data_IF_952967842384
#
_entry.id   IF_952967842384
#
_cell.length_a   1.000
_cell.length_b   1.000
_cell.length_c   1.000
_cell.angle_alpha   90.00
_cell.angle_beta   90.00
_cell.angle_gamma   90.00
#
_symmetry.space_group_name_H-M   'P 1'
#
loop_
_entity.id
_entity.type
_entity.pdbx_description
1 polymer ?
#
# COMPACT_ATOMS: atom_id res chain seq x y z
N UNK A 1 14.50 1.75 -17.10
CA UNK A 1 14.85 -0.21 -17.43
C UNK A 1 14.05 -1.02 -17.88
N UNK A 2 12.31 -0.84 -17.49
CA UNK A 2 11.89 -1.60 -18.34
C UNK A 2 11.32 -1.22 -20.15
N UNK A 3 12.18 -0.43 -20.51
CA UNK A 3 12.48 -0.28 -21.94
C UNK A 3 13.95 -0.69 -22.47
N UNK A 4 14.73 -0.82 -21.55
CA UNK A 4 16.02 -1.74 -21.71
C UNK A 4 15.62 -3.30 -21.76
N UNK A 5 14.64 -3.95 -21.10
CA UNK A 5 14.57 -4.95 -20.97
C UNK A 5 13.58 -5.01 -22.58
N UNK A 6 12.67 -4.30 -22.98
CA UNK A 6 11.79 -4.23 -24.07
C UNK A 6 12.78 -4.76 -25.60
N UNK A 7 13.67 -4.22 -25.43
CA UNK A 7 14.08 -4.26 -26.66
C UNK A 7 14.43 -5.39 -27.57
N UNK A 8 14.17 -4.98 -29.03
CA UNK A 8 13.90 -6.86 -29.56
C UNK A 8 15.67 -7.13 -30.22
N UNK A 9 16.13 -8.47 -29.40
CA UNK A 9 17.70 -8.24 -29.50
C UNK A 9 18.28 -8.85 -27.92
N UNK A 10 17.71 -8.66 -26.58
CA UNK A 10 18.20 -8.71 -25.83
C UNK A 10 17.54 -9.99 -25.75
N UNK A 11 18.36 -10.89 -25.16
CA UNK A 11 17.79 -12.27 -24.56
C UNK A 11 16.81 -12.41 -23.37
N UNK A 12 16.01 -13.49 -23.47
CA UNK A 12 15.61 -13.91 -21.92
C UNK A 12 16.77 -13.39 -20.50
N UNK A 13 18.01 -13.53 -20.72
CA UNK A 13 18.93 -13.90 -20.05
C UNK A 13 19.71 -12.15 -19.64
N UNK A 14 20.23 -11.70 -18.98
CA UNK A 14 21.59 -10.51 -18.69
C UNK A 14 22.03 -10.49 -17.80
N UNK A 15 23.43 -9.84 -17.93
CA UNK A 15 23.86 -9.41 -16.63
C UNK A 15 23.64 -8.23 -16.11
N UNK A 16 23.82 -7.76 -14.49
CA UNK A 16 23.65 -7.00 -14.03
C UNK A 16 24.20 -5.35 -14.66
N UNK A 17 25.85 -6.00 -15.06
CA UNK A 17 26.44 -5.30 -15.76
C UNK A 17 25.83 -4.77 -16.95
N UNK A 18 25.88 -6.01 -18.12
CA UNK A 18 25.44 -5.01 -19.05
C UNK A 18 23.92 -4.43 -18.99
N UNK A 19 22.83 -4.64 -18.35
CA UNK A 19 21.49 -4.29 -17.89
C UNK A 19 21.96 -2.67 -17.80
N UNK A 20 22.87 -2.53 -16.47
CA UNK A 20 23.37 -0.93 -16.48
C UNK A 20 23.65 -0.12 -17.51
N UNK A 21 24.68 -0.62 -18.26
CA UNK A 21 25.06 0.09 -19.56
C UNK A 21 24.13 -0.02 -20.58
N UNK A 22 23.49 -0.49 -20.47
CA UNK A 22 21.74 -0.20 -21.84
C UNK A 22 20.85 0.70 -21.26
N UNK A 23 20.64 0.40 -19.46
CA UNK A 23 20.07 1.52 -19.17
C UNK A 23 20.55 3.02 -19.24
N UNK A 24 22.16 3.23 -19.13
CA UNK A 24 22.67 4.45 -19.17
C UNK A 24 22.50 4.76 -20.84
N UNK A 25 22.94 3.59 -21.84
CA UNK A 25 23.00 4.01 -23.73
C UNK A 25 21.19 4.82 -23.61
N UNK A 26 20.01 4.14 -23.08
CA UNK A 26 18.54 4.73 -23.31
C UNK A 26 18.18 6.19 -22.65
N UNK A 27 19.03 6.06 -21.41
CA UNK A 27 18.98 7.64 -20.74
C UNK A 27 19.53 8.05 -21.15
N UNK A 28 20.66 8.19 -21.68
CA UNK A 28 21.81 9.60 -22.52
C UNK A 28 20.80 9.73 -24.06
N UNK A 29 20.80 8.92 -24.76
CA UNK A 29 19.34 8.91 -25.68
C UNK A 29 18.41 9.65 -25.69
N UNK A 30 17.55 9.90 -24.27
CA UNK A 30 16.05 10.25 -24.13
C UNK A 30 16.20 11.48 -23.13
N UNK A 31 17.61 12.17 -23.03
CA UNK A 31 18.24 12.78 -22.57
C UNK A 31 18.12 12.81 -20.96
N UNK A 32 17.83 12.03 -20.57
CA UNK A 32 17.87 11.54 -18.80
C UNK A 32 19.06 11.58 -18.24
N UNK A 33 19.57 13.10 -17.50
CA UNK A 33 20.58 12.81 -16.62
C UNK A 33 20.54 12.30 -15.09
N UNK A 34 21.72 11.08 -15.39
CA UNK A 34 21.87 10.27 -13.87
C UNK A 34 22.73 11.32 -12.89
N UNK A 35 22.48 11.19 -11.78
CA UNK A 35 22.95 11.86 -10.22
C UNK A 35 24.56 11.80 -10.19
N UNK A 36 24.66 11.63 -9.28
CA UNK A 36 26.39 10.79 -8.59
C UNK A 36 26.63 9.18 -9.17
N UNK A 37 27.33 8.85 -9.06
CA UNK A 37 27.43 7.27 -9.79
C UNK A 37 26.98 6.46 -8.50
N UNK A 38 27.31 6.47 -6.96
CA UNK A 38 26.67 5.96 -5.93
C UNK A 38 25.29 6.18 -5.77
N UNK A 39 24.75 7.26 -6.04
CA UNK A 39 22.99 7.33 -6.06
C UNK A 39 23.27 6.52 -7.51
N UNK A 40 23.08 6.58 -8.42
CA UNK A 40 22.98 5.97 -9.62
C UNK A 40 22.75 3.94 -8.97
N UNK A 41 24.18 4.06 -8.75
CA UNK A 41 23.92 2.33 -8.65
C UNK A 41 23.17 1.91 -7.72
N UNK A 42 22.74 2.68 -6.34
CA UNK A 42 21.54 2.48 -5.52
C UNK A 42 20.47 2.66 -6.33
N UNK A 43 20.03 3.46 -6.90
CA UNK A 43 18.70 3.78 -7.43
C UNK A 43 18.46 2.16 -8.36
N UNK A 44 19.49 1.78 -9.07
CA UNK A 44 19.56 0.82 -10.16
C UNK A 44 19.20 -0.71 -8.97
N UNK A 45 19.95 -0.69 -7.93
CA UNK A 45 20.04 -1.88 -7.25
C UNK A 45 18.32 -1.60 -6.79
N UNK A 46 17.65 -1.22 -6.13
CA UNK A 46 16.41 -0.71 -5.99
C UNK A 46 15.57 -1.23 -6.69
N UNK A 47 15.60 -0.73 -8.02
CA UNK A 47 14.31 -1.18 -8.87
C UNK A 47 14.63 -2.28 -9.75
N UNK A 48 15.93 -2.73 -9.55
CA UNK A 48 16.45 -4.41 -9.46
C UNK A 48 15.51 -5.28 -8.50
N UNK A 49 15.22 -5.08 -7.34
CA UNK A 49 14.43 -5.48 -6.55
C UNK A 49 13.16 -5.04 -6.40
N UNK A 50 12.41 -4.44 -6.88
CA UNK A 50 11.30 -4.32 -7.15
C UNK A 50 10.75 -5.20 -8.41
N UNK A 51 11.95 -5.22 -9.33
CA UNK A 51 11.21 -6.31 -10.42
C UNK A 51 11.81 -7.57 -10.32
N UNK A 52 11.86 -7.99 -8.96
CA UNK A 52 12.60 -9.40 -8.37
C UNK A 52 10.90 -9.52 -7.79
N UNK A 53 10.83 -8.75 -6.61
CA UNK A 53 9.67 -8.69 -6.04
C UNK A 53 8.43 -8.94 -6.55
N UNK A 54 8.17 -8.34 -8.06
CA UNK A 54 7.19 -8.70 -9.42
C UNK A 54 7.52 -9.80 -10.01
N UNK A 55 8.21 -10.23 -9.36
CA UNK A 55 8.61 -11.63 -10.33
C UNK A 55 9.26 -11.08 -11.95
N UNK A 56 8.93 -10.34 -12.52
CA UNK A 56 9.73 -9.78 -13.47
C UNK A 56 11.11 -10.15 -14.09
N UNK A 57 12.21 -10.11 -12.76
CA UNK A 57 12.89 -10.72 -12.87
C UNK A 57 13.43 -11.62 -12.16
N UNK A 58 14.55 -12.95 -12.55
CA UNK A 58 14.59 -13.99 -11.55
C UNK A 58 16.33 -14.22 -11.36
N UNK A 59 17.18 -14.44 -10.60
CA UNK A 59 18.29 -14.95 -10.53
C UNK A 59 18.08 -15.85 -11.27
N UNK A 60 19.13 -15.83 -12.05
CA UNK A 60 19.52 -17.50 -12.93
C UNK A 60 20.34 -18.57 -12.42
N UNK A 61 19.71 -19.86 -11.74
CA UNK A 61 20.91 -20.52 -11.23
C UNK A 61 22.01 -20.68 -12.00
N UNK A 62 23.32 -20.74 -11.36
CA UNK A 62 24.53 -20.88 -11.69
C UNK A 62 24.96 -22.30 -13.06
N UNK A 63 24.30 -23.09 -12.90
CA UNK A 63 23.98 -24.65 -13.30
C UNK A 63 24.90 -24.69 -14.72
N UNK A 64 24.51 -23.96 -15.84
CA UNK A 64 24.87 -24.62 -17.42
C UNK A 64 25.74 -23.40 -17.90
N UNK A 65 26.70 -23.01 -17.59
CA UNK A 65 27.76 -22.10 -18.28
C UNK A 65 29.42 -21.82 -17.40
N UNK A 66 30.35 -22.60 -17.95
CA UNK A 66 31.88 -23.13 -17.38
C UNK A 66 33.01 -22.15 -16.42
N UNK A 67 31.86 -20.91 -17.22
CA UNK A 67 32.87 -19.40 -16.95
C UNK A 67 32.37 -18.31 -16.78
N UNK A 68 31.50 -18.27 -15.97
CA UNK A 68 31.05 -16.74 -15.69
C UNK A 68 30.65 -16.60 -14.26
N UNK A 69 31.63 -15.79 -13.63
CA UNK A 69 31.30 -14.99 -12.28
C UNK A 69 30.33 -14.08 -12.23
N UNK A 70 29.67 -13.72 -12.94
CA UNK A 70 28.53 -12.18 -13.43
C UNK A 70 27.42 -13.11 -12.70
N UNK A 71 26.67 -12.54 -12.34
CA UNK A 71 25.04 -12.94 -11.68
C UNK A 71 24.35 -12.41 -13.22
N UNK A 72 23.51 -13.49 -13.61
CA UNK A 72 22.83 -13.24 -14.35
C UNK A 72 21.36 -13.25 -14.14
N UNK A 73 20.78 -12.44 -14.61
CA UNK A 73 19.18 -12.34 -14.69
C UNK A 73 18.51 -12.43 -15.85
N UNK A 74 17.05 -13.79 -15.66
CA UNK A 74 16.43 -14.35 -16.26
C UNK A 74 15.43 -13.24 -16.25
N UNK A 75 14.64 -12.76 -17.56
CA UNK A 75 13.77 -11.76 -17.53
C UNK A 75 12.27 -12.71 -18.35
N UNK A 76 11.16 -12.24 -17.29
CA UNK A 76 9.96 -12.83 -17.68
C UNK A 76 9.23 -11.93 -18.70
N UNK A 77 9.67 -11.93 -19.49
CA UNK A 77 8.94 -10.74 -20.94
C UNK A 77 7.52 -10.43 -21.25
N UNK A 78 6.98 -11.63 -20.74
CA UNK A 78 5.33 -11.95 -20.66
C UNK A 78 5.23 -10.58 -19.82
N UNK A 79 5.42 -10.20 -18.63
CA UNK A 79 4.97 -9.58 -17.76
C UNK A 79 5.45 -8.15 -17.89
N UNK A 80 6.58 -7.86 -18.92
CA UNK A 80 6.83 -6.50 -19.00
C UNK A 80 5.88 -5.55 -19.57
N UNK A 81 4.91 -5.82 -20.74
CA UNK A 81 4.06 -5.51 -21.17
C UNK A 81 2.90 -5.18 -20.16
N UNK A 82 2.85 -5.64 -18.97
CA UNK A 82 1.63 -5.50 -18.19
C UNK A 82 2.20 -4.20 -16.97
N UNK A 83 3.39 -3.75 -16.89
CA UNK A 83 4.16 -3.09 -16.10
C UNK A 83 4.02 -1.61 -16.47
N UNK A 84 3.29 -1.60 -17.52
CA UNK A 84 3.41 -0.25 -18.35
C UNK A 84 1.85 -0.02 -19.30
N UNK A 85 1.22 1.12 -18.67
CA UNK A 85 -0.02 1.53 -18.84
C UNK A 85 -0.32 1.54 -20.39
N UNK A 86 0.61 1.87 -21.33
CA UNK A 86 1.15 2.41 -22.72
C UNK A 86 1.99 1.56 -23.13
N UNK A 87 1.95 0.91 -24.53
CA UNK A 87 3.22 0.53 -25.30
C UNK A 87 4.40 1.72 -25.30
N UNK A 88 5.51 1.87 -25.41
CA UNK A 88 6.58 2.49 -25.02
C UNK A 88 6.97 3.33 -26.14
N UNK A 89 6.68 2.60 -27.32
CA UNK A 89 6.50 3.33 -28.52
C UNK A 89 5.35 4.79 -28.88
N UNK A 90 4.45 4.54 -28.08
CA UNK A 90 3.46 5.81 -28.34
C UNK A 90 3.98 6.68 -27.20
N UNK A 91 5.00 6.64 -26.51
CA UNK A 91 5.43 7.28 -24.96
C UNK A 91 6.56 8.57 -25.59
N UNK A 92 6.04 10.02 -25.51
CA UNK A 92 6.84 11.33 -26.23
C UNK A 92 8.17 10.92 -25.28
N UNK A 93 8.15 10.29 -24.22
CA UNK A 93 9.41 10.17 -23.07
C UNK A 93 8.95 9.91 -21.61
N UNK A 94 10.22 9.90 -21.07
CA UNK A 94 9.64 9.29 -19.80
C UNK A 94 8.81 10.25 -18.72
N UNK A 95 8.82 11.40 -19.16
CA UNK A 95 8.42 12.79 -18.31
C UNK A 95 6.97 12.49 -18.65
N UNK A 96 5.96 11.47 -19.90
CA UNK A 96 4.99 11.65 -20.21
C UNK A 96 4.12 10.26 -18.89
N UNK A 97 4.93 9.20 -19.10
CA UNK A 97 4.42 8.35 -18.36
C UNK A 97 4.06 8.36 -16.84
N UNK A 98 4.62 9.99 -16.17
CA UNK A 98 4.45 10.40 -15.25
C UNK A 98 3.32 10.82 -14.91
N UNK A 99 3.22 12.03 -15.94
CA UNK A 99 2.11 12.56 -16.25
C UNK A 99 0.50 12.08 -16.97
N UNK A 100 0.64 10.69 -17.11
CA UNK A 100 -0.50 10.29 -17.67
C UNK A 100 -1.48 10.04 -16.60
N UNK A 101 -0.93 9.93 -15.38
CA UNK A 101 -2.29 10.05 -14.25
C UNK A 101 -3.33 11.12 -14.12
N UNK A 102 -2.64 12.10 -14.39
CA UNK A 102 -3.54 13.33 -14.60
C UNK A 102 -4.62 12.95 -15.65
N UNK A 103 -4.46 12.67 -16.87
CA UNK A 103 -5.88 11.97 -17.62
C UNK A 103 -6.21 11.03 -17.29
N UNK A 104 -6.35 10.49 -16.64
CA UNK A 104 -6.67 8.84 -16.37
C UNK A 104 -8.74 9.34 -15.76
N UNK A 105 -9.95 8.74 -16.69
CA UNK A 105 -10.80 9.17 -16.47
C UNK A 105 -11.21 8.82 -14.76
N UNK A 106 -12.06 9.56 -14.55
CA UNK A 106 -12.55 9.50 -12.88
C UNK A 106 -13.18 8.51 -12.74
N UNK A 107 -13.99 7.67 -13.16
CA UNK A 107 -14.41 6.12 -13.32
C UNK A 107 -12.99 5.32 -13.38
N UNK A 108 -12.20 5.38 -14.05
CA UNK A 108 -10.67 4.16 -13.94
C UNK A 108 -9.58 5.08 -12.54
N UNK A 109 -9.64 5.68 -12.23
CA UNK A 109 -9.28 6.05 -11.28
C UNK A 109 -10.09 6.23 -9.86
N UNK A 110 -11.48 6.47 -9.88
CA UNK A 110 -12.20 5.58 -8.66
C UNK A 110 -11.87 4.33 -8.25
N UNK A 111 -12.07 3.19 -9.99
CA UNK A 111 -11.64 2.01 -9.50
C UNK A 111 -10.61 1.55 -8.51
N UNK A 112 -9.79 2.23 -9.36
CA UNK A 112 -8.29 1.92 -9.00
C UNK A 112 -7.71 2.13 -7.86
N UNK A 113 -8.39 3.25 -7.12
CA UNK A 113 -8.22 3.80 -5.65
C UNK A 113 -9.35 2.48 -4.73
N UNK A 114 -10.15 2.22 -4.93
CA UNK A 114 -11.19 1.09 -4.57
C UNK A 114 -10.19 -0.38 -4.43
N UNK A 115 -9.54 -0.30 -5.40
CA UNK A 115 -8.40 -2.07 -5.29
C UNK A 115 -7.63 -1.42 -4.18
N UNK A 116 -6.40 -0.19 -4.41
CA UNK A 116 -5.69 -0.12 -3.94
C UNK A 116 -5.72 0.18 -2.38
N UNK A 117 -6.54 1.63 -2.39
CA UNK A 117 -6.23 2.37 -0.92
C UNK A 117 -7.60 1.90 0.03
N UNK A 118 -7.15 1.59 1.41
CA UNK A 118 -7.54 0.72 2.13
C UNK A 118 -9.03 1.28 2.39
N UNK A 119 -8.90 2.73 2.13
CA UNK A 119 -10.06 3.31 2.33
C UNK A 119 -9.89 4.15 1.78
N UNK A 120 -11.15 4.73 0.61
CA UNK A 120 -11.21 5.80 -0.23
C UNK A 120 -12.18 7.03 0.50
N UNK A 121 -11.37 8.02 0.98
CA UNK A 121 -12.51 8.88 1.61
C UNK A 121 -13.41 10.24 0.80
N UNK A 122 -14.30 10.21 1.10
CA UNK A 122 -15.52 10.95 0.29
C UNK A 122 -14.99 12.96 -0.26
N UNK A 123 -14.52 12.88 1.03
CA UNK A 123 -13.74 14.53 0.77
C UNK A 123 -12.33 14.33 0.03
N UNK A 124 -11.70 13.68 -0.14
CA UNK A 124 -10.37 13.49 -0.99
C UNK A 124 -11.01 13.00 -2.74
N UNK A 125 -12.33 12.84 -3.03
CA UNK A 125 -12.82 12.77 -4.94
C UNK A 125 -13.01 13.91 -5.25
N UNK A 126 -12.64 13.93 -6.09
CA UNK A 126 -13.47 15.01 -7.17
C UNK A 126 -14.69 15.15 -7.03
N UNK A 127 -15.45 16.06 -7.84
CA UNK A 127 -17.11 15.92 -8.20
C UNK A 127 -17.51 14.76 -8.64
N UNK A 128 -16.56 14.55 -10.23
CA UNK A 128 -17.06 13.56 -10.53
C UNK A 128 -16.79 12.16 -10.45
N UNK A 129 -15.91 11.90 -9.55
CA UNK A 129 -15.05 10.49 -9.16
C UNK A 129 -16.64 10.17 -7.61
N UNK A 130 -16.96 11.08 -7.29
CA UNK A 130 -18.19 11.55 -6.15
C UNK A 130 -18.88 11.17 -6.61
N UNK A 131 -19.43 11.61 -8.18
CA UNK A 131 -20.79 11.21 -8.58
C UNK A 131 -21.13 10.22 -9.17
N UNK A 132 -19.98 9.41 -9.41
CA UNK A 132 -19.62 7.84 -10.08
C UNK A 132 -20.14 7.09 -8.77
N UNK A 133 -19.25 7.46 -7.75
CA UNK A 133 -19.40 6.51 -6.65
C UNK A 133 -21.04 6.29 -6.01
N UNK A 134 -21.55 7.98 -6.18
CA UNK A 134 -23.02 7.81 -5.88
C UNK A 134 -24.43 6.93 -7.06
N UNK A 135 -23.52 6.89 -8.19
CA UNK A 135 -24.78 6.75 -8.97
C UNK A 135 -23.96 5.52 -9.62
N UNK A 136 -23.19 5.09 -9.66
CA UNK A 136 -22.94 3.51 -10.41
C UNK A 136 -22.55 3.05 -9.12
N UNK A 137 -22.62 3.25 -7.97
CA UNK A 137 -22.18 2.00 -7.09
C UNK A 137 -22.69 0.85 -6.97
N UNK A 138 -23.49 -0.05 -7.58
CA UNK A 138 -23.81 -0.76 -8.27
C UNK A 138 -23.26 -1.25 -9.35
N UNK A 139 -22.95 -0.67 -10.19
CA UNK A 139 -21.71 -1.21 -11.27
C UNK A 139 -20.46 -1.26 -10.57
N UNK A 140 -19.78 -0.59 -9.71
CA UNK A 140 -18.15 -0.61 -9.14
C UNK A 140 -18.51 -2.01 -8.46
N UNK A 141 -19.43 -2.04 -7.55
CA UNK A 141 -19.25 -3.26 -7.02
C UNK A 141 -19.47 -4.86 -7.64
N UNK A 142 -20.56 -4.72 -8.94
CA UNK A 142 -20.36 -5.78 -9.31
C UNK A 142 -18.69 -6.08 -10.49
N UNK A 143 -18.56 -5.20 -10.77
CA UNK A 143 -17.02 -5.38 -11.32
C UNK A 143 -16.08 -5.69 -10.43
N UNK A 144 -16.16 -4.90 -9.16
CA UNK A 144 -14.65 -5.32 -8.10
C UNK A 144 -15.27 -6.70 -7.51
N UNK A 145 -16.60 -7.65 -7.68
CA UNK A 145 -16.45 -8.51 -6.92
C UNK A 145 -16.19 -9.47 -7.87
N UNK A 146 -16.41 -9.54 -9.74
CA UNK A 146 -15.94 -10.05 -10.59
C UNK A 146 -14.60 -9.96 -11.05
N UNK A 147 -13.93 -9.02 -10.73
CA UNK A 147 -12.42 -9.05 -11.18
C UNK A 147 -11.31 -9.16 -10.00
N UNK A 148 -12.13 -9.15 -9.16
CA UNK A 148 -11.53 -9.18 -7.42
C UNK A 148 -11.87 -10.33 -6.27
N UNK A 149 -12.91 -10.35 -6.75
CA UNK A 149 -13.65 -10.96 -5.64
C UNK A 149 -14.32 -10.31 -3.94
N UNK A 150 -13.96 -8.45 -4.00
CA UNK A 150 -14.04 -7.90 -3.37
C UNK A 150 -15.47 -7.36 -2.98
N UNK A 151 -15.87 -7.07 -1.59
CA UNK A 151 -17.07 -6.52 -1.43
C UNK A 151 -16.82 -4.98 -1.38
N UNK A 152 -17.70 -4.53 -2.20
CA UNK A 152 -17.74 -2.56 -2.00
C UNK A 152 -18.44 -2.51 -0.51
N UNK A 153 -18.08 -1.88 0.21
CA UNK A 153 -19.03 -0.87 1.17
C UNK A 153 -19.06 0.20 0.92
N UNK A 154 -20.13 1.54 0.71
CA UNK A 154 -20.37 2.55 0.35
C UNK A 154 -21.13 3.04 1.71
N UNK A 155 -20.27 3.89 2.28
CA UNK A 155 -21.04 4.91 3.75
C UNK A 155 -20.90 6.98 3.26
N UNK A 156 -21.21 7.28 4.15
CA UNK A 156 -21.85 8.82 4.10
C UNK A 156 -20.34 9.47 3.87
N UNK A 157 -18.96 8.60 4.42
CA UNK A 157 -17.55 9.19 4.74
C UNK A 157 -16.84 8.87 3.82
N UNK A 158 -17.24 7.48 2.58
CA UNK A 158 -16.37 6.95 1.96
C UNK A 158 -16.59 5.74 1.52
N UNK A 159 -15.81 4.71 0.68
CA UNK A 159 -15.75 3.59 0.34
C UNK A 159 -14.44 2.85 0.86
N UNK A 160 -14.73 1.69 1.01
CA UNK A 160 -13.94 0.11 1.31
C UNK A 160 -14.61 -1.12 0.04
N UNK A 161 -13.31 -1.57 -0.51
CA UNK A 161 -13.93 -2.27 -1.24
C UNK A 161 -12.65 -3.51 -0.08
N UNK A 162 -13.31 -5.22 0.38
CA UNK A 162 -12.71 -5.82 1.24
C UNK A 162 -12.56 -7.22 1.00
N UNK A 163 -11.62 -7.83 0.98
CA UNK A 163 -12.00 -9.27 0.88
C UNK A 163 -12.86 -10.00 1.78
N UNK A 164 -14.03 -10.58 1.57
CA UNK A 164 -14.27 -11.45 2.53
C UNK A 164 -14.13 -12.90 3.09
N UNK A 165 -13.36 -13.19 2.10
CA UNK A 165 -12.42 -14.54 2.10
C UNK A 165 -10.91 -14.32 2.99
N UNK A 166 -10.53 -13.06 3.06
CA UNK A 166 -9.14 -12.96 3.87
C UNK A 166 -8.03 -13.49 2.76
N UNK A 167 -8.13 -13.60 1.48
CA UNK A 167 -6.81 -14.36 0.95
C UNK A 167 -6.09 -13.05 0.40
N UNK A 168 -6.84 -12.31 -0.04
CA UNK A 168 -5.85 -10.85 -0.94
C UNK A 168 -5.56 -10.55 0.28
N UNK A 169 -5.19 -10.15 1.41
CA UNK A 169 -5.08 -9.78 2.57
C UNK A 169 -3.29 -9.68 2.95
N UNK A 170 -2.64 -9.43 2.60
CA UNK A 170 -1.29 -9.18 3.23
C UNK A 170 -0.81 -8.14 4.91
N UNK A 171 -1.75 -7.71 4.72
CA UNK A 171 -1.54 -7.28 6.60
C UNK A 171 -2.76 -7.47 7.21
N UNK A 172 -2.98 -8.69 7.80
CA UNK A 172 -3.89 -8.95 8.06
C UNK A 172 -4.45 -8.03 10.02
N UNK A 173 -5.91 -7.07 9.71
CA UNK A 173 -6.35 -6.70 11.02
C UNK A 173 -7.47 -6.94 11.34
N UNK A 174 -8.12 -7.11 12.01
CA UNK A 174 -7.61 -7.45 13.51
C UNK A 174 -6.33 -8.50 13.27
N UNK A 175 -5.96 -8.69 13.80
CA UNK A 175 -4.67 -9.90 13.62
C UNK A 175 -4.13 -10.12 15.21
N UNK A 176 -2.62 -11.29 15.29
CA UNK A 176 -1.52 -12.05 16.04
C UNK A 176 -1.16 -10.63 16.67
N UNK A 177 -0.23 -10.84 18.07
CA UNK A 177 0.59 -10.16 18.46
C UNK A 177 0.01 -9.26 18.92
N UNK A 178 1.09 -8.62 19.80
CA UNK A 178 0.98 -7.42 21.09
C UNK A 178 0.96 -6.23 20.10
N UNK A 179 0.89 -5.92 19.26
CA UNK A 179 0.68 -4.27 17.91
C UNK A 179 -0.41 -4.60 17.61
N UNK A 180 -0.68 -5.34 16.79
CA UNK A 180 -1.94 -5.83 16.56
C UNK A 180 -3.06 -5.47 17.62
N UNK A 181 -3.03 -5.65 18.66
CA UNK A 181 -3.75 -6.37 19.73
C UNK A 181 -3.99 -4.73 20.59
N UNK A 182 -2.44 -4.38 20.15
CA UNK A 182 -2.57 -3.06 20.89
C UNK A 182 -3.68 -1.45 20.44
N UNK A 183 -3.30 -2.05 18.42
CA UNK A 183 -3.82 -0.62 17.99
C UNK A 183 -5.40 -0.99 18.33
N UNK A 184 -6.04 -2.56 18.14
CA UNK A 184 -7.44 -2.80 18.00
C UNK A 184 -8.21 -2.33 19.49
N UNK A 185 -7.47 -2.37 20.76
CA UNK A 185 -8.09 -1.95 22.27
C UNK A 185 -7.56 -0.64 22.01
N UNK A 186 -6.48 -0.01 21.65
CA UNK A 186 -6.75 1.90 21.12
C UNK A 186 -7.72 1.90 20.69
N UNK A 187 -7.84 1.81 19.49
CA UNK A 187 -9.15 2.34 18.51
C UNK A 187 -10.27 1.90 19.31
N UNK A 188 -10.70 1.26 20.18
CA UNK A 188 -11.93 0.85 20.55
C UNK A 188 -12.15 1.08 21.37
N UNK A 189 -11.01 2.12 22.25
CA UNK A 189 -11.41 2.81 23.28
C UNK A 189 -11.78 4.30 23.20
N UNK A 190 -10.89 4.96 22.40
CA UNK A 190 -10.83 5.97 21.70
C UNK A 190 -12.27 6.11 21.28
N UNK A 191 -12.43 5.47 19.88
CA UNK A 191 -14.02 5.28 19.69
C UNK A 191 -15.25 4.57 20.59
N UNK A 192 -15.15 4.17 21.38
CA UNK A 192 -16.17 4.05 22.32
C UNK A 192 -16.19 5.77 23.39
N UNK A 193 -14.95 6.28 23.62
CA UNK A 193 -15.09 7.29 24.60
C UNK A 193 -15.38 8.84 23.85
N UNK A 194 -15.43 8.22 22.65
CA UNK A 194 -15.77 9.82 22.05
C UNK A 194 -16.36 10.06 20.67
N UNK A 195 -16.56 8.70 19.70
CA UNK A 195 -16.91 8.37 18.58
C UNK A 195 -18.29 8.88 18.13
N UNK A 196 -19.18 8.96 19.42
CA UNK A 196 -20.49 9.41 19.64
C UNK A 196 -20.44 11.15 18.77
N UNK A 197 -19.66 12.00 19.35
CA UNK A 197 -19.49 13.31 19.09
C UNK A 197 -18.91 13.31 17.68
N UNK A 198 -18.27 12.29 16.69
CA UNK A 198 -17.31 12.40 15.76
C UNK A 198 -18.04 12.35 14.20
N UNK A 199 -18.49 13.19 13.31
CA UNK A 199 -19.45 13.09 12.25
C UNK A 199 -18.22 12.46 11.15
N UNK A 200 -16.96 12.36 11.09
CA UNK A 200 -16.44 11.99 10.17
C UNK A 200 -15.10 11.28 10.47
N UNK A 201 -14.42 11.65 11.17
CA UNK A 201 -13.03 11.81 11.86
C UNK A 201 -12.64 12.20 13.72
N UNK A 202 -12.22 11.56 14.20
CA UNK A 202 -11.54 11.70 15.36
C UNK A 202 -10.26 12.30 15.96
N UNK A 203 -10.36 13.20 16.26
CA UNK A 203 -8.69 13.84 16.29
C UNK A 203 -8.99 13.76 18.14
N UNK A 204 -7.55 13.07 18.25
CA UNK A 204 -6.92 12.22 19.46
C UNK A 204 -5.61 13.25 19.77
N UNK A 205 -5.65 14.00 21.05
CA UNK A 205 -4.48 14.83 21.08
C UNK A 205 -3.29 13.83 21.64
N UNK A 206 -2.36 14.16 21.57
CA UNK A 206 -1.27 13.30 22.26
C UNK A 206 -1.04 13.31 24.06
N UNK A 207 -1.41 13.32 24.61
CA UNK A 207 -1.75 12.89 25.95
C UNK A 207 -2.20 12.19 26.02
N UNK A 208 -3.83 12.08 25.52
CA UNK A 208 -4.87 11.44 25.42
C UNK A 208 -4.38 10.19 24.86
N UNK A 209 -3.48 10.48 23.91
CA UNK A 209 -2.81 9.00 23.14
C UNK A 209 -2.13 8.04 24.14
N UNK A 210 -0.97 8.89 24.59
CA UNK A 210 -0.29 8.51 25.62
C UNK A 210 -0.69 7.96 26.51
N UNK A 211 -2.19 8.53 27.11
CA UNK A 211 -2.53 7.71 28.01
C UNK A 211 -2.75 6.73 28.20
N UNK A 212 -4.19 6.50 27.20
CA UNK A 212 -4.58 5.56 26.94
C UNK A 212 -4.12 4.54 26.69
N UNK A 213 -2.70 4.52 25.85
CA UNK A 213 -1.77 3.66 25.93
C UNK A 213 -0.88 2.94 26.71
N UNK A 214 -0.89 3.72 27.92
CA UNK A 214 0.14 3.57 28.97
C UNK A 214 -0.81 3.26 30.16
N UNK A 215 -2.43 3.06 30.05
CA UNK A 215 -3.03 2.42 31.47
C UNK A 215 -3.53 1.15 30.20
N UNK A 216 -3.44 0.80 28.57
CA UNK A 216 -3.79 -0.62 28.05
C UNK A 216 -2.51 -1.10 28.12
N UNK A 217 -1.34 -0.47 28.28
CA UNK A 217 0.04 -1.51 28.54
C UNK A 217 -0.23 -1.79 29.83
N UNK A 218 -0.23 -1.14 30.90
CA UNK A 218 -0.48 -1.55 32.66
C UNK A 218 -1.60 -2.99 32.77
N UNK A 219 -2.59 -2.50 32.22
CA UNK A 219 -3.57 -3.88 31.99
C UNK A 219 -3.05 -5.21 31.35
N UNK A 220 -2.64 -4.96 30.42
CA UNK A 220 -1.91 -6.10 29.74
C UNK A 220 -0.39 -6.44 30.04
N UNK A 221 0.25 -6.04 30.70
CA UNK A 221 1.46 -6.13 31.22
C UNK A 221 2.11 -7.72 31.00
N UNK A 222 1.03 -8.61 31.47
CA UNK A 222 1.08 -10.19 31.48
C UNK A 222 1.36 -10.95 30.06
N UNK A 223 0.46 -10.39 29.47
CA UNK A 223 0.23 -10.53 27.76
C UNK A 223 0.92 -10.06 26.69
N UNK A 224 1.38 -8.33 26.71
CA UNK A 224 2.22 -7.82 26.07
C UNK A 224 3.36 -8.19 25.89
N UNK A 225 4.31 -7.99 24.91
CA UNK A 225 5.95 -8.24 24.78
C UNK A 225 6.70 -7.28 25.87
N UNK A 226 7.16 -7.22 26.37
CA UNK A 226 8.06 -6.85 27.78
C UNK A 226 8.59 -5.27 27.28
N UNK A 227 8.84 -5.59 25.53
CA UNK A 227 9.12 -4.68 25.38
C UNK A 227 8.63 -3.12 24.94
N UNK A 228 7.34 -3.45 24.50
CA UNK A 228 6.18 -2.69 24.68
C UNK A 228 5.89 -1.91 26.03
N UNK A 229 5.55 -3.00 26.84
CA UNK A 229 5.30 -2.48 28.22
C UNK A 229 6.23 -1.13 29.14
N UNK A 230 7.43 -1.79 28.28
CA UNK A 230 9.05 -0.76 29.25
C UNK A 230 9.10 0.45 28.19
N UNK A 231 8.40 0.27 27.25
CA UNK A 231 9.03 1.75 25.84
C UNK A 231 7.59 1.50 25.52
N UNK A 232 6.88 2.55 25.95
CA UNK A 232 5.72 3.01 25.76
C UNK A 232 5.78 4.25 24.38
N UNK A 233 7.21 5.00 24.37
CA UNK A 233 7.71 5.76 23.20
C UNK A 233 7.61 4.76 22.08
N UNK A 234 8.28 3.35 21.57
CA UNK A 234 8.28 2.46 21.02
C UNK A 234 6.68 1.90 20.82
N UNK A 235 6.33 1.98 21.76
CA UNK A 235 4.25 1.51 21.47
C UNK A 235 3.87 1.93 20.53
N UNK A 236 3.58 3.62 20.97
CA UNK A 236 3.17 4.82 19.97
C UNK A 236 3.52 4.60 19.01
N UNK A 237 4.81 4.87 18.73
CA UNK A 237 5.35 5.17 17.21
C UNK A 237 5.01 3.95 16.20
N UNK A 238 4.88 2.80 16.97
CA UNK A 238 4.72 1.56 15.90
C UNK A 238 3.21 1.10 15.88
N UNK A 239 2.29 1.71 16.79
CA UNK A 239 0.77 1.64 16.85
C UNK A 239 0.23 2.62 15.59
N UNK A 240 1.24 4.05 15.75
CA UNK A 240 0.58 5.36 14.79
C UNK A 240 1.00 4.82 13.14
N UNK A 241 2.54 3.85 13.31
CA UNK A 241 2.75 3.63 12.02
C UNK A 241 1.83 2.77 11.29
N UNK A 242 1.61 1.37 12.38
CA UNK A 242 0.31 0.17 11.53
C UNK A 242 -0.82 0.85 11.65
N UNK A 243 -1.51 1.72 12.51
CA UNK A 243 -2.65 2.06 12.16
C UNK A 243 -2.92 3.40 10.43
N UNK A 244 -1.86 3.95 10.60
CA UNK A 244 -1.64 4.84 9.20
C UNK A 244 -1.78 3.93 8.30
N UNK A 245 -0.61 3.05 8.30
CA UNK A 245 -0.67 1.99 7.05
C UNK A 245 -1.87 1.42 6.81
N UNK A 246 -2.99 0.76 7.65
CA UNK A 246 -4.12 -0.11 7.56
C UNK A 246 -5.35 1.57 6.91
N UNK A 247 -4.54 2.62 6.83
CA UNK A 247 -5.53 3.89 6.51
C UNK A 247 -6.76 3.92 8.03
N UNK A 248 -6.66 3.56 9.12
CA UNK A 248 -7.37 3.34 10.14
C UNK A 248 -6.97 5.00 11.09
N UNK A 249 -5.94 5.50 10.81
CA UNK A 249 -5.39 6.86 10.74
C UNK A 249 -4.69 7.87 9.94
N UNK A 250 -4.31 9.04 10.62
CA UNK A 250 -3.40 9.80 10.21
C UNK A 250 -2.66 10.76 11.04
N UNK A 251 -1.33 10.96 11.29
CA UNK A 251 -0.35 11.46 12.07
C UNK A 251 -0.98 13.34 11.75
N UNK A 252 -0.92 13.80 12.99
CA UNK A 252 -1.68 15.12 13.02
C UNK A 252 -0.63 15.96 14.06
N UNK A 253 -0.23 16.99 13.53
CA UNK A 253 0.76 17.90 14.74
C UNK A 253 0.79 18.37 16.28
N UNK A 254 -0.56 17.60 16.60
CA UNK A 254 -1.06 17.93 17.81
C UNK A 254 -1.36 16.35 18.35
N UNK A 255 -1.10 15.02 17.81
CA UNK A 255 -1.43 13.80 18.20
C UNK A 255 -1.93 13.08 16.71
N UNK A 256 -3.22 12.72 16.87
CA UNK A 256 -3.75 11.46 15.96
C UNK A 256 -4.84 11.33 15.74
N UNK A 257 -5.19 11.75 14.67
CA UNK A 257 -6.49 11.94 13.77
C UNK A 257 -6.83 10.08 13.15
N UNK A 258 -7.87 9.49 14.09
CA UNK A 258 -8.41 8.26 13.62
C UNK A 258 -9.80 8.80 12.45
N UNK A 259 -9.70 8.28 11.49
CA UNK A 259 -10.62 7.95 9.99
C UNK A 259 -11.67 6.93 10.40
N UNK A 260 -12.84 7.70 9.58
CA UNK A 260 -13.60 7.15 9.47
C UNK A 260 -13.98 5.33 9.40
N UNK A 261 -13.68 4.33 9.12
CA UNK A 261 -13.10 3.00 9.29
C UNK A 261 -12.95 2.58 10.21
N UNK A 262 -12.25 3.49 11.09
CA UNK A 262 -11.89 3.07 12.95
C UNK A 262 -12.98 2.76 13.54
N UNK A 263 -14.10 2.83 13.00
CA UNK A 263 -15.33 2.95 13.80
C UNK A 263 -16.07 1.45 13.56
N UNK A 264 -15.47 0.90 12.62
CA UNK A 264 -16.07 -1.06 12.51
C UNK A 264 -15.31 -1.89 13.57
N UNK A 265 -13.68 -1.06 14.33
CA UNK A 265 -13.59 -1.88 15.07
C UNK A 265 -13.85 -1.75 16.63
N UNK A 266 -14.85 -1.51 16.11
CA UNK A 266 -15.91 -0.69 17.73
C UNK A 266 -16.14 -2.17 18.35
N UNK A 267 -15.91 -3.01 19.02
CA UNK A 267 -16.75 -4.14 19.70
C UNK A 267 -18.23 -3.40 20.54
N UNK A 268 -18.94 -4.81 19.91
CA UNK A 268 -20.61 -4.90 20.61
C UNK A 268 -20.11 -5.73 21.18
N UNK A 269 -20.95 -5.37 22.82
CA UNK A 269 -20.66 -6.39 23.41
C UNK A 269 -21.87 -7.34 23.22
N UNK A 270 -21.12 -9.10 22.65
CA UNK A 270 -22.19 -9.85 22.69
C UNK A 270 -23.34 -10.26 23.77
N UNK A 271 -24.98 -10.06 23.09
CA UNK A 271 -25.38 -10.03 24.10
C UNK A 271 -25.64 -11.93 24.28
N UNK A 272 -25.28 -12.30 25.75
CA UNK A 272 -25.24 -12.92 26.47
C UNK A 272 -26.70 -13.70 25.89
N UNK A 273 -26.93 -14.68 25.08
CA UNK A 273 -27.84 -15.11 25.18
C UNK A 273 -28.02 -16.21 26.56
N UNK A 274 -28.35 -15.92 27.01
CA UNK A 274 -28.93 -16.53 28.73
C UNK A 274 -30.00 -17.69 28.06
N UNK A 275 -29.29 -18.94 27.46
CA UNK A 275 -30.26 -20.37 27.81
C UNK A 275 -30.68 -20.57 29.12
#
# INVERSE_FOLDING_TARGET
MCAALLEPGAGDRASVGSLLEQVRADARENGIVFGDPVSEERNFAAVLRILEEWGVITESDRADEENDDVPHLRIHRDLLPHLLDVPLHEMPGPAAALTRHEHEPAGRRLYRRLVEDPFVARDELDDESAAILTRDRHELARMLEEDFGLVLEVRAEGAIAYDPAGVLTDDAFPGSGTLRHACLLLVSELVGRFGERAAATLHVDAQTLDSTLGELAASHSRTWKSTYVRDLALLRRDVVALLTRLGLARPHEDGLELTAPSARYRPVPAESHCR
#
